data_IF_070212005092
#
_entry.id   IF_070212005092
#
_cell.length_a   1.000
_cell.length_b   1.000
_cell.length_c   1.000
_cell.angle_alpha   90.00
_cell.angle_beta   90.00
_cell.angle_gamma   90.00
#
_symmetry.space_group_name_H-M   'P 1'
#
loop_
_entity.id
_entity.type
_entity.pdbx_description
1 polymer ?
#
# COMPACT_ATOMS: atom_id res chain seq x y z
N UNK A 1 6.92 11.53 17.60
CA UNK A 1 6.76 12.81 17.08
C UNK A 1 5.15 12.95 16.06
N UNK A 2 4.12 13.42 16.87
CA UNK A 2 2.51 12.95 15.69
C UNK A 2 2.60 14.67 15.52
N UNK A 3 2.74 14.78 13.66
CA UNK A 3 2.33 15.56 12.85
C UNK A 3 0.27 15.13 12.96
N UNK A 4 -0.15 15.77 14.03
CA UNK A 4 -1.40 15.71 13.80
C UNK A 4 -1.95 16.35 11.83
N UNK A 5 -2.25 16.01 11.05
CA UNK A 5 -2.45 16.05 9.69
C UNK A 5 -3.59 17.76 10.06
N UNK A 6 -3.44 19.33 10.68
CA UNK A 6 -4.04 20.09 11.00
C UNK A 6 -3.28 20.83 10.10
N UNK A 7 -4.18 21.14 8.84
CA UNK A 7 -4.33 21.97 7.82
C UNK A 7 -4.16 21.98 6.38
N UNK A 8 -4.39 20.45 5.87
CA UNK A 8 -3.80 20.20 4.63
C UNK A 8 -5.37 20.70 3.99
N UNK A 9 -5.41 20.92 2.71
CA UNK A 9 -6.68 21.16 2.04
C UNK A 9 -7.13 19.82 2.00
N UNK A 10 -8.42 19.76 2.08
CA UNK A 10 -8.89 18.59 1.24
C UNK A 10 -8.16 17.49 0.21
N UNK A 11 -8.05 18.31 -0.93
CA UNK A 11 -7.35 17.57 -1.66
C UNK A 11 -5.91 16.98 -1.29
N UNK A 12 -4.90 18.04 -1.22
CA UNK A 12 -3.68 17.82 -0.12
C UNK A 12 -3.38 16.28 1.02
N UNK A 13 -4.31 16.74 1.54
CA UNK A 13 -5.15 15.39 2.30
C UNK A 13 -5.36 13.94 1.89
N UNK A 14 -5.90 14.12 0.50
CA UNK A 14 -6.40 13.06 -0.60
C UNK A 14 -5.30 12.68 -0.72
N UNK A 15 -4.00 13.46 -1.59
CA UNK A 15 -3.08 12.86 -1.76
C UNK A 15 -2.57 12.70 -1.27
N UNK A 16 -2.00 12.84 -0.02
CA UNK A 16 -0.96 12.38 1.57
C UNK A 16 -1.04 10.74 1.57
N UNK A 17 -3.06 10.66 1.93
CA UNK A 17 -3.57 9.23 2.04
C UNK A 17 -3.84 8.34 1.03
N UNK A 18 -3.65 8.77 -0.22
CA UNK A 18 -3.48 8.19 -1.20
C UNK A 18 -2.14 7.35 -1.73
N UNK A 19 -0.70 8.49 -1.28
CA UNK A 19 0.51 8.22 -1.36
C UNK A 19 1.00 7.05 -0.54
N UNK A 20 0.74 7.10 1.12
CA UNK A 20 0.86 6.76 2.09
C UNK A 20 0.20 5.08 2.15
N UNK A 21 -1.24 4.81 1.30
CA UNK A 21 -1.57 3.63 1.07
C UNK A 21 -1.24 2.79 -0.04
N UNK A 22 -0.80 3.92 -1.44
CA UNK A 22 0.15 2.91 -2.05
C UNK A 22 1.23 1.99 -2.07
N UNK A 23 2.14 2.97 -1.47
CA UNK A 23 3.15 2.15 0.06
C UNK A 23 3.02 0.93 0.13
N UNK A 24 1.88 0.59 0.67
CA UNK A 24 1.26 -0.86 1.25
C UNK A 24 1.34 -2.16 0.08
N UNK A 25 1.59 -1.50 -1.13
CA UNK A 25 1.46 -2.43 -2.28
C UNK A 25 2.03 -2.34 -3.46
N UNK A 26 3.18 -1.41 -2.87
CA UNK A 26 4.57 -1.42 -3.25
C UNK A 26 5.99 -2.19 -2.61
N UNK A 27 6.23 -0.77 -1.20
CA UNK A 27 7.21 -0.80 -0.39
C UNK A 27 7.12 -2.47 0.46
N UNK A 28 5.80 -2.37 0.78
CA UNK A 28 5.66 -3.93 1.81
C UNK A 28 5.00 -4.56 0.94
N UNK A 29 5.30 -4.82 -0.64
CA UNK A 29 4.56 -6.12 -0.94
C UNK A 29 5.65 -7.08 -0.99
N UNK A 30 5.13 -8.50 -0.54
CA UNK A 30 6.04 -9.91 -0.52
C UNK A 30 6.90 -9.62 -1.60
N UNK A 31 8.55 -10.00 -1.18
CA UNK A 31 9.61 -9.70 -1.93
C UNK A 31 9.72 -10.67 -3.17
N UNK A 32 9.24 -12.15 -2.80
CA UNK A 32 9.83 -12.94 -4.32
C UNK A 32 8.43 -12.58 -4.90
N UNK A 33 7.01 -12.61 -4.53
CA UNK A 33 5.77 -12.69 -6.02
C UNK A 33 5.55 -11.05 -6.10
N UNK A 34 5.71 -10.12 -5.51
CA UNK A 34 5.25 -8.53 -5.45
C UNK A 34 3.46 -8.85 -5.24
N UNK A 35 3.27 -9.86 -4.37
CA UNK A 35 1.84 -9.80 -4.04
C UNK A 35 1.71 -8.73 -2.58
N UNK A 36 0.13 -8.79 -2.46
CA UNK A 36 -0.21 -7.98 -0.78
C UNK A 36 -0.32 -9.05 -0.17
N UNK A 37 0.50 -8.36 0.75
CA UNK A 37 0.68 -9.66 2.21
C UNK A 37 -1.05 -9.33 3.04
N UNK A 38 -1.53 -10.29 3.58
CA UNK A 38 -2.81 -10.23 4.17
C UNK A 38 -2.38 -9.48 5.14
N UNK A 39 -1.68 -9.06 5.55
CA UNK A 39 -1.52 -8.20 6.72
C UNK A 39 -0.24 -7.74 7.29
N UNK A 40 0.18 -6.26 8.18
CA UNK A 40 0.87 -5.72 8.65
C UNK A 40 1.66 -5.64 10.18
N UNK A 41 1.52 -7.03 10.78
CA UNK A 41 1.20 -7.24 11.90
C UNK A 41 1.60 -8.42 12.19
N UNK A 42 2.57 -9.15 13.31
CA UNK A 42 2.40 -10.57 13.13
C UNK A 42 1.76 -10.99 14.66
N UNK A 43 0.04 -10.68 14.45
CA UNK A 43 -0.99 -10.88 15.22
C UNK A 43 -1.23 -12.74 15.56
N UNK A 44 -0.73 -13.51 14.81
CA UNK A 44 -1.50 -14.57 14.91
C UNK A 44 -0.01 -15.71 15.02
N UNK A 45 0.19 -16.80 15.99
CA UNK A 45 0.96 -18.03 15.65
C UNK A 45 1.41 -18.65 14.83
N UNK A 46 0.40 -18.96 14.10
CA UNK A 46 0.32 -19.85 13.23
C UNK A 46 0.58 -19.66 11.38
N UNK A 47 1.24 -18.55 11.48
CA UNK A 47 1.43 -17.96 10.13
C UNK A 47 2.08 -16.43 10.43
N UNK A 48 3.36 -16.04 9.75
CA UNK A 48 3.81 -14.68 9.63
C UNK A 48 2.95 -13.80 8.59
N UNK A 49 2.86 -12.57 9.30
CA UNK A 49 2.89 -11.53 8.42
C UNK A 49 3.35 -11.26 7.14
N UNK A 50 5.25 -11.61 6.67
CA UNK A 50 5.78 -11.36 6.54
C UNK A 50 6.03 -12.54 5.23
N UNK A 51 5.10 -14.17 5.49
CA UNK A 51 5.18 -15.05 4.19
C UNK A 51 4.19 -15.33 3.61
N UNK A 52 2.62 -14.33 4.32
CA UNK A 52 1.52 -14.93 3.66
C UNK A 52 0.60 -13.71 2.85
N UNK A 53 1.02 -14.10 1.83
CA UNK A 53 -0.06 -13.16 0.70
C UNK A 53 -1.52 -13.52 0.59
N UNK A 54 -2.62 -12.30 -0.43
CA UNK A 54 -3.96 -12.71 -0.15
C UNK A 54 -4.03 -12.50 -1.84
N UNK A 55 -4.93 -13.22 -2.31
CA UNK A 55 -5.47 -13.18 -3.82
C UNK A 55 -6.03 -12.31 -3.92
N UNK A 56 -7.39 -11.92 -3.23
CA UNK A 56 -8.39 -10.76 -3.32
C UNK A 56 -7.79 -9.63 -2.84
N UNK A 57 -7.07 -9.32 -2.03
CA UNK A 57 -6.30 -8.26 -1.56
C UNK A 57 -5.09 -8.18 -2.83
N UNK A 58 -4.58 -8.39 -2.97
CA UNK A 58 -3.66 -8.84 -4.73
C UNK A 58 -4.02 -8.02 -5.60
N UNK A 59 -5.48 -8.24 -5.81
CA UNK A 59 -6.47 -7.59 -6.65
C UNK A 59 -6.96 -5.96 -6.71
N UNK A 60 -6.58 -5.82 -5.17
CA UNK A 60 -6.86 -4.77 -4.57
C UNK A 60 -5.64 -3.75 -5.19
N UNK A 61 -4.47 -4.47 -4.87
CA UNK A 61 -3.40 -3.99 -5.11
C UNK A 61 -2.92 -3.32 -6.68
N UNK A 62 -3.25 -4.28 -7.33
CA UNK A 62 -3.05 -4.34 -8.84
C UNK A 62 -3.77 -3.02 -9.05
N UNK A 63 -4.90 -2.80 -8.70
CA UNK A 63 -5.90 -1.87 -8.97
C UNK A 63 -5.52 -0.45 -8.12
N UNK A 64 -4.84 -0.50 -7.03
CA UNK A 64 -4.07 1.15 -6.40
C UNK A 64 -3.04 1.40 -7.44
N UNK A 65 -2.04 0.17 -7.61
CA UNK A 65 -1.12 0.57 -8.83
C UNK A 65 -1.56 1.45 -10.20
N UNK A 66 -2.50 1.22 -10.81
CA UNK A 66 -2.71 1.54 -11.89
C UNK A 66 -3.79 3.38 -12.11
N UNK A 67 -4.13 2.82 -10.47
CA UNK A 67 -4.58 4.34 -9.87
C UNK A 67 -3.16 5.39 -9.67
N UNK A 68 -2.45 4.83 -9.07
CA UNK A 68 -1.53 5.43 -8.46
C UNK A 68 -0.65 6.17 -10.04
N UNK A 69 -0.26 4.76 -10.93
CA UNK A 69 0.57 5.30 -12.22
C UNK A 69 -0.51 6.30 -13.31
N UNK A 70 -1.78 6.57 -12.96
CA UNK A 70 -2.58 7.45 -13.53
C UNK A 70 -2.33 9.06 -12.90
N UNK A 71 -2.20 8.58 -11.75
CA UNK A 71 -2.01 9.83 -10.78
C UNK A 71 -0.86 10.88 -10.79
N UNK A 72 0.15 9.98 -11.45
CA UNK A 72 1.32 10.34 -11.89
C UNK A 72 2.51 9.73 -10.85
N UNK A 73 2.36 9.22 -9.52
CA UNK A 73 2.67 8.86 -8.33
C UNK A 73 3.84 7.64 -8.32
N UNK A 74 3.89 6.60 -9.36
CA UNK A 74 4.57 5.57 -9.90
C UNK A 74 4.94 6.14 -11.17
N UNK A 75 6.55 5.84 -11.74
CA UNK A 75 6.58 5.42 -13.11
C UNK A 75 5.77 4.39 -13.75
N UNK A 76 5.59 4.66 -15.13
CA UNK A 76 5.46 3.06 -15.58
C UNK A 76 5.98 2.24 -15.91
N UNK A 77 7.17 2.66 -15.54
CA UNK A 77 8.66 1.07 -15.99
C UNK A 77 8.90 1.23 -14.36
N UNK A 78 8.23 1.09 -13.55
CA UNK A 78 8.34 0.67 -12.28
C UNK A 78 8.23 -0.59 -12.34
#
# INVERSE_FOLDING_TARGET
MTAVLTRLSDAALLDTVQRGTLRYFTDFAHPVSGMARERSNDAYASYTAADTVTTGGTGFGVMALVAGAVRGFLKKET
#
